data_IF_959825174351
#
_entry.id   IF_959825174351
#
_cell.length_a   1.000
_cell.length_b   1.000
_cell.length_c   1.000
_cell.angle_alpha   90.00
_cell.angle_beta   90.00
_cell.angle_gamma   90.00
#
_symmetry.space_group_name_H-M   'P 1'
#
loop_
_entity.id
_entity.type
_entity.pdbx_description
1 polymer ?
#
# COMPACT_ATOMS: atom_id res chain seq x y z
N UNK A 1 31.99 -15.10 -10.09
CA UNK A 1 32.18 -13.56 -10.23
C UNK A 1 31.17 -12.92 -10.96
N UNK A 2 31.60 -12.83 -12.28
CA UNK A 2 31.20 -11.79 -13.53
C UNK A 2 29.52 -12.14 -13.46
N UNK A 3 29.28 -13.17 -13.93
CA UNK A 3 28.10 -13.47 -14.08
C UNK A 3 26.82 -13.42 -12.80
N UNK A 4 27.34 -13.29 -11.67
CA UNK A 4 26.52 -13.08 -10.22
C UNK A 4 26.23 -11.35 -10.34
N UNK A 5 27.30 -10.71 -10.77
CA UNK A 5 26.80 -9.21 -10.75
C UNK A 5 26.12 -8.71 -12.08
N UNK A 6 26.18 -9.46 -13.21
CA UNK A 6 25.21 -9.32 -13.95
C UNK A 6 23.13 -9.62 -13.46
N UNK A 7 23.16 -10.59 -12.59
CA UNK A 7 21.91 -11.13 -12.42
C UNK A 7 21.22 -9.77 -11.21
N UNK A 8 21.96 -9.74 -10.64
CA UNK A 8 21.97 -8.60 -9.29
C UNK A 8 21.22 -7.23 -10.33
N UNK A 9 22.39 -7.01 -10.96
CA UNK A 9 22.11 -5.59 -11.53
C UNK A 9 20.76 -6.00 -12.51
N UNK A 10 20.40 -6.72 -13.37
CA UNK A 10 19.12 -7.33 -14.05
C UNK A 10 18.20 -7.42 -12.68
N UNK A 11 18.35 -7.54 -11.82
CA UNK A 11 17.09 -7.78 -10.57
C UNK A 11 16.73 -5.97 -10.21
N UNK A 12 17.76 -5.69 -10.03
CA UNK A 12 17.91 -4.35 -9.39
C UNK A 12 16.92 -3.33 -10.51
N UNK A 13 17.20 -3.39 -11.86
CA UNK A 13 16.44 -2.36 -13.18
C UNK A 13 15.05 -3.07 -12.85
N UNK A 14 14.61 -4.71 -12.83
CA UNK A 14 13.32 -4.56 -13.14
C UNK A 14 12.28 -4.62 -11.89
N UNK A 15 13.28 -4.35 -10.53
CA UNK A 15 12.54 -3.39 -9.38
C UNK A 15 12.74 -2.21 -9.52
N UNK A 16 13.46 -1.30 -9.86
CA UNK A 16 13.07 0.00 -10.64
C UNK A 16 11.89 -0.01 -11.23
N UNK A 17 11.91 -0.64 -12.57
CA UNK A 17 10.78 -0.55 -13.58
C UNK A 17 9.62 -0.70 -12.78
N UNK A 18 9.61 -1.81 -12.05
CA UNK A 18 8.33 -2.54 -11.30
C UNK A 18 7.70 -1.26 -10.46
N UNK A 19 8.46 -0.74 -9.59
CA UNK A 19 7.92 0.43 -9.01
C UNK A 19 7.58 1.58 -9.42
N UNK A 20 8.51 2.01 -10.57
CA UNK A 20 7.68 2.90 -11.66
C UNK A 20 6.31 3.10 -11.99
N UNK A 21 5.90 1.64 -13.19
CA UNK A 21 4.90 1.28 -13.24
C UNK A 21 3.42 1.38 -12.60
N UNK A 22 4.40 0.70 -10.62
CA UNK A 22 3.44 0.85 -9.64
C UNK A 22 2.62 2.59 -9.59
N UNK A 23 4.15 3.46 -9.65
CA UNK A 23 3.85 4.85 -9.44
C UNK A 23 2.30 5.45 -10.68
N UNK A 24 3.11 5.28 -11.63
CA UNK A 24 2.37 6.03 -12.77
C UNK A 24 0.82 4.89 -12.93
N UNK A 25 0.97 4.08 -12.03
CA UNK A 25 -0.59 3.33 -12.58
C UNK A 25 -1.35 3.98 -11.21
N UNK A 26 -0.52 4.12 -9.78
CA UNK A 26 -1.50 5.24 -9.06
C UNK A 26 -1.81 6.53 -8.98
N UNK A 27 -0.93 6.77 -9.69
CA UNK A 27 -0.80 8.39 -10.31
C UNK A 27 -2.18 8.43 -11.54
N UNK A 28 -2.49 7.83 -12.26
CA UNK A 28 -3.71 7.53 -13.18
C UNK A 28 -4.72 7.33 -12.20
N UNK A 29 -4.76 6.50 -10.87
CA UNK A 29 -5.68 6.13 -10.45
C UNK A 29 -6.23 7.52 -9.86
N UNK A 30 -5.42 8.55 -8.84
CA UNK A 30 -5.43 9.11 -8.55
C UNK A 30 -6.11 10.63 -9.01
N UNK A 31 -5.60 10.76 -10.28
CA UNK A 31 -6.29 11.87 -11.48
C UNK A 31 -7.71 11.10 -11.84
N UNK A 32 -7.89 9.59 -11.88
CA UNK A 32 -9.24 9.57 -12.45
C UNK A 32 -10.26 9.82 -11.02
N UNK A 33 -9.81 9.09 -9.96
CA UNK A 33 -10.46 9.27 -8.69
C UNK A 33 -10.62 10.35 -8.48
N UNK A 34 -9.96 11.59 -8.67
CA UNK A 34 -10.08 13.27 -8.74
C UNK A 34 -10.63 13.16 -6.84
N UNK A 35 -11.80 13.19 -6.40
CA UNK A 35 -12.82 13.42 -4.79
C UNK A 35 -12.49 11.91 -4.20
N UNK A 36 -11.04 11.93 -3.90
CA UNK A 36 -10.84 10.57 -3.59
C UNK A 36 -9.60 10.64 -2.58
N UNK A 37 -9.98 10.87 -1.26
CA UNK A 37 -8.47 10.87 -0.24
C UNK A 37 -7.35 9.40 0.17
N UNK A 38 -6.15 9.21 -0.46
CA UNK A 38 -5.51 8.38 -0.78
C UNK A 38 -4.47 8.54 0.68
N UNK A 39 -4.90 7.65 1.54
CA UNK A 39 -4.16 7.24 2.60
C UNK A 39 -2.96 6.69 2.65
N UNK A 40 -1.67 6.75 2.30
CA UNK A 40 -0.80 6.14 2.05
C UNK A 40 0.17 5.76 3.41
N UNK A 41 0.13 4.45 3.88
CA UNK A 41 0.64 3.44 4.66
C UNK A 41 2.31 3.75 4.88
N UNK A 42 3.23 3.30 5.76
CA UNK A 42 4.22 3.41 5.76
C UNK A 42 5.57 2.49 4.68
N UNK A 43 6.71 2.81 4.64
CA UNK A 43 7.54 1.88 4.26
C UNK A 43 8.05 2.95 2.98
N UNK A 44 9.18 2.15 3.04
CA UNK A 44 10.04 2.55 1.47
C UNK A 44 9.77 2.61 0.09
N UNK A 45 8.55 1.37 -0.14
CA UNK A 45 7.70 1.27 -1.32
C UNK A 45 7.09 2.12 -1.51
N UNK A 46 6.13 3.07 -0.63
CA UNK A 46 5.00 3.83 -0.99
C UNK A 46 6.10 5.38 -1.21
N UNK A 47 7.22 5.38 -0.03
CA UNK A 47 8.19 6.39 -0.23
C UNK A 47 8.92 6.77 -1.61
N UNK A 48 9.29 5.85 -2.01
CA UNK A 48 9.60 5.53 -3.55
C UNK A 48 8.41 5.98 -4.82
N UNK A 49 6.84 5.21 -4.84
CA UNK A 49 6.16 5.64 -5.65
C UNK A 49 5.53 7.27 -5.00
N UNK A 50 5.94 7.68 -4.27
CA UNK A 50 5.19 9.40 -3.90
C UNK A 50 6.51 10.00 -4.47
N UNK A 51 7.71 9.80 -4.32
CA UNK A 51 9.11 10.76 -5.02
C UNK A 51 8.79 10.19 -6.58
N UNK A 52 8.49 9.26 -6.97
CA UNK A 52 8.29 9.53 -8.39
C UNK A 52 6.96 10.08 -9.28
N UNK A 53 6.02 10.45 -8.25
CA UNK A 53 4.84 11.01 -8.57
C UNK A 53 4.96 12.67 -8.09
N UNK A 54 6.17 13.30 -7.48
CA UNK A 54 6.29 14.38 -7.15
C UNK A 54 5.99 14.72 -6.16
N UNK A 55 5.77 14.00 -5.09
CA UNK A 55 5.61 14.13 -3.59
C UNK A 55 6.26 13.56 -2.57
N UNK A 56 6.28 14.51 -1.68
CA UNK A 56 7.17 13.85 -0.46
C UNK A 56 6.31 13.27 0.51
N UNK A 57 7.08 11.91 0.99
CA UNK A 57 6.30 10.96 2.00
C UNK A 57 7.53 10.41 3.19
N UNK A 58 6.88 10.93 4.01
CA UNK A 58 7.39 10.27 5.77
C UNK A 58 7.77 8.66 5.37
N UNK A 59 8.87 8.12 5.59
CA UNK A 59 9.33 7.03 5.56
C UNK A 59 8.45 5.95 6.48
N UNK A 60 8.22 6.14 7.99
CA UNK A 60 7.60 5.44 8.53
C UNK A 60 6.07 5.72 9.23
N UNK A 61 5.76 6.87 8.42
CA UNK A 61 4.75 7.42 8.99
C UNK A 61 3.70 6.91 7.94
N UNK A 62 2.74 7.42 8.16
CA UNK A 62 1.22 7.66 7.31
C UNK A 62 1.04 9.01 7.11
N UNK A 63 0.58 9.26 5.30
CA UNK A 63 0.59 10.59 5.06
C UNK A 63 -1.02 10.19 3.98
N UNK A 64 -1.09 11.26 3.78
CA UNK A 64 -2.49 11.92 3.03
C UNK A 64 -2.22 12.71 1.65
N UNK A 65 -3.18 12.05 0.59
CA UNK A 65 -3.15 13.00 -0.63
C UNK A 65 -4.68 12.97 -1.01
N UNK A 66 -4.59 14.62 -1.54
CA UNK A 66 -5.86 14.53 -2.09
C UNK A 66 -5.92 15.35 -3.44
N UNK A 67 -6.32 14.59 -4.94
CA UNK A 67 -6.03 15.52 -6.11
C UNK A 67 -4.64 16.10 -6.04
N UNK A 68 -3.80 14.79 -5.88
CA UNK A 68 -2.70 14.85 -6.33
C UNK A 68 -1.63 15.48 -5.34
N UNK A 69 -2.19 15.85 -4.40
CA UNK A 69 -1.44 16.59 -3.37
C UNK A 69 -1.68 16.28 -1.70
N UNK A 70 -0.78 16.57 -1.10
CA UNK A 70 -0.57 16.29 0.23
C UNK A 70 -1.10 17.05 0.92
N UNK A 71 -2.03 16.60 1.89
CA UNK A 71 -3.21 17.45 2.65
C UNK A 71 -3.40 16.67 3.97
N UNK A 72 -1.98 15.79 4.53
CA UNK A 72 -1.43 15.52 5.60
C UNK A 72 0.08 14.89 5.54
N UNK A 73 1.38 14.91 6.24
CA UNK A 73 1.94 14.09 6.48
C UNK A 73 2.46 13.51 8.09
N UNK A 74 2.80 12.30 8.19
CA UNK A 74 3.26 11.57 9.31
C UNK A 74 1.76 11.92 10.54
N UNK A 75 0.77 11.41 10.09
CA UNK A 75 -0.45 11.48 10.31
C UNK A 75 -0.79 10.75 11.56
N UNK A 76 -1.46 10.81 13.01
CA UNK A 76 -1.61 10.20 13.59
C UNK A 76 -3.05 9.14 13.41
N UNK A 77 -3.45 8.69 14.01
CA UNK A 77 -5.19 7.92 13.59
C UNK A 77 -6.12 9.33 13.96
N UNK A 78 -6.05 9.98 14.61
CA UNK A 78 -7.02 10.72 15.06
C UNK A 78 -7.03 12.02 14.07
N UNK A 79 -5.82 12.06 13.31
CA UNK A 79 -6.04 12.94 11.99
C UNK A 79 -6.62 12.36 10.89
N UNK A 80 -6.28 11.35 10.64
CA UNK A 80 -6.76 10.56 9.57
C UNK A 80 -8.28 10.59 9.62
N UNK A 81 -9.00 9.97 11.16
CA UNK A 81 -10.46 9.80 11.16
C UNK A 81 -10.60 11.26 11.09
N UNK A 82 -10.34 12.56 11.53
CA UNK A 82 -10.92 13.90 10.96
C UNK A 82 -10.77 14.24 9.38
N UNK A 83 -9.45 13.77 8.41
CA UNK A 83 -9.64 13.90 7.60
C UNK A 83 -10.85 12.70 6.67
N UNK A 84 -11.19 11.82 7.07
CA UNK A 84 -12.16 10.96 6.66
C UNK A 84 -13.43 11.56 6.88
N UNK A 85 -13.41 12.57 7.95
CA UNK A 85 -15.10 13.26 8.08
C UNK A 85 -14.72 14.24 7.16
N UNK A 86 -13.93 15.01 6.13
CA UNK A 86 -13.73 16.13 5.63
C UNK A 86 -13.84 15.58 3.99
N UNK A 87 -13.32 13.92 3.50
CA UNK A 87 -13.28 13.61 2.39
C UNK A 87 -14.19 12.26 2.75
N UNK A 88 -15.04 12.26 1.97
CA UNK A 88 -16.48 11.44 2.33
C UNK A 88 -16.08 9.74 1.65
N UNK A 89 -15.09 9.80 0.97
CA UNK A 89 -14.31 9.08 -0.29
C UNK A 89 -12.57 8.69 0.11
N UNK A 90 -12.24 7.38 0.49
CA UNK A 90 -11.25 7.56 0.54
C UNK A 90 -10.67 5.92 0.39
N UNK A 91 -9.23 5.74 0.09
CA UNK A 91 -8.36 4.59 0.12
C UNK A 91 -7.47 4.76 0.27
N UNK A 92 -7.10 3.34 1.17
CA UNK A 92 -5.67 3.26 2.00
C UNK A 92 -4.41 2.60 0.92
N UNK A 93 -3.73 2.27 0.80
CA UNK A 93 -2.36 2.12 0.25
C UNK A 93 -1.48 1.60 0.94
N UNK A 94 -1.30 0.39 0.67
CA UNK A 94 -0.34 -0.40 1.71
C UNK A 94 0.78 -1.27 0.48
N UNK A 95 1.78 -1.69 1.22
CA UNK A 95 2.23 -2.87 0.85
C UNK A 95 2.81 -3.30 1.77
N UNK A 96 3.15 -4.49 1.55
CA UNK A 96 3.41 -6.09 2.46
C UNK A 96 5.11 -5.74 3.13
N UNK A 97 5.10 -5.98 4.30
CA UNK A 97 6.34 -5.46 5.04
C UNK A 97 6.99 -6.92 4.94
N UNK A 98 8.51 -6.32 4.45
CA UNK A 98 9.23 -7.42 4.63
C UNK A 98 9.44 -9.06 3.83
N UNK A 99 9.70 -10.05 4.11
CA UNK A 99 9.24 -11.35 3.74
C UNK A 99 8.34 -11.88 4.31
N UNK A 100 7.53 -11.63 5.62
CA UNK A 100 6.71 -11.92 6.33
C UNK A 100 5.01 -11.85 6.08
N UNK A 101 5.03 -10.64 4.87
CA UNK A 101 3.77 -10.76 4.22
C UNK A 101 2.72 -10.12 4.66
N UNK A 102 2.86 -9.52 5.95
CA UNK A 102 1.86 -8.69 6.69
C UNK A 102 1.36 -7.37 5.98
N UNK A 103 0.38 -6.65 5.30
CA UNK A 103 0.13 -5.59 4.87
C UNK A 103 -0.13 -4.69 5.72
N UNK A 104 -1.46 -5.31 6.66
CA UNK A 104 -2.07 -5.14 8.36
C UNK A 104 -1.52 -5.52 9.21
N UNK A 105 -0.71 -4.54 10.01
CA UNK A 105 -0.10 -5.36 11.06
C UNK A 105 -0.09 -4.73 12.18
N UNK A 106 0.15 -5.01 13.73
CA UNK A 106 -0.05 -4.41 14.89
C UNK A 106 1.48 -3.08 14.92
N UNK A 107 2.08 -2.93 14.37
CA UNK A 107 2.99 -2.02 14.17
C UNK A 107 3.00 -0.95 13.52
N UNK A 108 1.40 -0.45 13.09
CA UNK A 108 0.53 0.73 12.29
C UNK A 108 -0.44 1.23 12.27
N UNK A 109 -0.29 1.38 13.89
CA UNK A 109 -1.44 1.83 14.84
C UNK A 109 -2.14 2.81 14.28
N UNK A 110 -1.93 3.89 13.24
CA UNK A 110 -2.27 4.71 12.58
C UNK A 110 -3.46 4.32 11.72
N UNK A 111 -2.98 2.94 10.69
CA UNK A 111 -4.36 2.60 10.31
C UNK A 111 -5.12 1.63 11.41
N UNK A 112 -5.68 2.17 12.10
CA UNK A 112 -6.62 0.98 13.06
C UNK A 112 -7.68 0.74 12.40
N UNK A 113 -8.48 -0.53 13.39
CA UNK A 113 -9.70 -1.18 12.75
C UNK A 113 -10.92 -0.26 12.80
N UNK A 114 -10.75 1.00 13.11
CA UNK A 114 -11.75 2.35 13.12
C UNK A 114 -11.50 2.80 11.38
N UNK A 115 -9.88 3.10 11.71
CA UNK A 115 -10.01 3.95 9.93
C UNK A 115 -10.38 2.87 9.09
N UNK A 116 -9.77 1.58 8.63
CA UNK A 116 -10.06 0.59 8.04
C UNK A 116 -11.90 0.53 7.83
N UNK A 117 -12.74 0.37 8.85
CA UNK A 117 -13.53 0.22 8.30
C UNK A 117 -14.51 1.50 7.64
N UNK A 118 -14.01 3.01 8.17
CA UNK A 118 -14.39 4.12 7.60
C UNK A 118 -14.09 4.30 5.90
N UNK A 119 -12.81 3.66 5.80
CA UNK A 119 -12.65 3.71 4.67
C UNK A 119 -13.27 2.48 3.85
N UNK A 120 -13.92 1.34 4.46
CA UNK A 120 -13.98 -0.21 3.97
C UNK A 120 -12.87 -1.05 3.15
N UNK A 121 -12.94 -2.20 3.50
CA UNK A 121 -11.85 -3.21 3.43
C UNK A 121 -11.72 -3.61 1.78
N UNK A 122 -12.83 -3.24 0.91
CA UNK A 122 -12.92 -2.64 -0.69
C UNK A 122 -11.97 -1.69 -1.06
N UNK A 123 -12.09 -0.74 -0.25
CA UNK A 123 -10.96 0.91 -0.88
C UNK A 123 -9.27 0.23 -0.25
N UNK A 124 -9.13 -1.42 0.08
CA UNK A 124 -7.36 -1.07 0.10
C UNK A 124 -6.67 -1.72 -1.00
N UNK A 125 -6.20 -0.73 -1.40
CA UNK A 125 -5.00 -0.68 -2.11
C UNK A 125 -3.79 -1.57 -1.86
N UNK A 126 -3.43 -2.66 -2.13
CA UNK A 126 -2.07 -3.03 -2.27
C UNK A 126 -1.14 -3.20 -3.05
N UNK A 127 0.50 -2.47 -2.72
CA UNK A 127 0.73 -2.50 -4.10
C UNK A 127 2.49 -3.36 -3.38
N UNK A 128 3.07 -4.11 -4.43
CA UNK A 128 4.19 -4.21 -4.05
C UNK A 128 4.93 -4.92 -5.85
N UNK A 129 6.41 -5.32 -5.77
CA UNK A 129 7.34 -5.66 -6.60
C UNK A 129 6.53 -6.93 -7.35
N UNK A 130 6.98 -7.42 -7.77
CA UNK A 130 7.08 -8.94 -8.21
C UNK A 130 8.26 -9.96 -7.27
N UNK A 131 9.09 -9.27 -7.24
CA UNK A 131 10.18 -9.82 -7.03
C UNK A 131 9.90 -9.84 -5.41
N UNK A 132 9.17 -8.85 -5.06
CA UNK A 132 8.46 -9.07 -2.96
C UNK A 132 7.77 -10.22 -2.97
N UNK A 133 6.70 -10.30 -3.99
CA UNK A 133 5.35 -10.97 -3.58
C UNK A 133 6.45 -12.61 -3.72
N UNK A 134 7.14 -12.82 -4.91
CA UNK A 134 7.91 -13.99 -4.75
C UNK A 134 8.42 -14.77 -3.36
N UNK A 135 8.91 -13.91 -2.88
CA UNK A 135 9.22 -14.10 -1.15
C UNK A 135 8.17 -14.36 -0.40
N UNK A 136 6.49 -13.58 -0.95
CA UNK A 136 5.53 -13.51 0.16
C UNK A 136 4.11 -13.49 -0.57
N UNK A 137 4.58 -15.68 -0.93
CA UNK A 137 2.98 -16.04 -1.39
C UNK A 137 1.86 -15.95 -0.72
N UNK A 138 1.98 -15.47 0.36
CA UNK A 138 0.42 -15.46 1.43
C UNK A 138 0.75 -14.41 2.00
N UNK A 139 -0.12 -13.60 1.64
CA UNK A 139 -0.35 -12.06 2.39
C UNK A 139 -1.72 -12.39 3.77
N UNK A 140 -0.70 -11.39 4.34
CA UNK A 140 -1.27 -11.86 6.32
C UNK A 140 -1.55 -10.42 6.48
N UNK A 141 -2.83 -10.62 7.59
CA UNK A 141 -3.61 -9.61 8.37
C UNK A 141 -3.18 -9.64 9.43
N UNK A 142 -3.09 -8.69 10.75
CA UNK A 142 -3.23 -8.54 11.89
C UNK A 142 -3.94 -7.58 12.57
N UNK A 143 -4.69 -6.69 12.05
CA UNK A 143 -5.53 -5.20 12.30
C UNK A 143 -5.66 -5.46 14.09
N UNK A 144 -5.17 -6.07 14.72
CA UNK A 144 -5.48 -5.98 16.44
C UNK A 144 -7.03 -6.54 16.54
N UNK A 145 -7.86 -6.71 15.57
CA UNK A 145 -9.29 -6.86 15.69
C UNK A 145 -9.80 -7.95 15.21
N UNK A 146 -9.98 -9.31 15.62
CA UNK A 146 -10.21 -10.29 15.22
C UNK A 146 -11.42 -10.60 14.35
N UNK A 147 -12.33 -9.89 14.06
CA UNK A 147 -13.55 -9.44 13.27
C UNK A 147 -12.84 -9.14 11.86
N UNK A 148 -12.35 -7.88 11.99
CA UNK A 148 -12.15 -7.23 10.81
C UNK A 148 -11.25 -8.19 9.90
N UNK A 149 -10.53 -9.04 11.16
CA UNK A 149 -9.47 -10.07 10.67
C UNK A 149 -9.89 -10.83 9.60
N UNK A 150 -10.85 -11.49 10.00
CA UNK A 150 -12.05 -12.69 9.80
C UNK A 150 -12.66 -12.19 8.51
N UNK A 151 -13.22 -10.60 8.26
CA UNK A 151 -13.96 -10.14 7.12
C UNK A 151 -12.67 -9.92 6.14
N UNK A 152 -11.71 -9.31 6.47
CA UNK A 152 -10.75 -9.33 5.26
C UNK A 152 -9.92 -11.37 4.61
N UNK A 153 -10.09 -11.77 5.43
CA UNK A 153 -9.35 -13.31 4.67
C UNK A 153 -10.14 -13.80 4.31
N UNK A 154 -11.99 -13.41 4.69
CA UNK A 154 -13.31 -14.47 4.09
C UNK A 154 -13.13 -13.83 2.38
N UNK A 155 -12.74 -12.83 1.95
CA UNK A 155 -12.37 -12.62 0.52
C UNK A 155 -11.66 -14.16 -0.15
N UNK A 156 -10.78 -14.05 0.56
CA UNK A 156 -9.71 -15.41 -0.11
C UNK A 156 -8.75 -14.55 -0.37
N UNK A 157 -8.41 -13.50 -1.54
CA UNK A 157 -7.45 -13.31 -1.77
C UNK A 157 -7.34 -11.55 -1.87
N UNK A 158 -6.27 -11.17 -1.72
CA UNK A 158 -6.54 -9.67 -2.71
C UNK A 158 -5.89 -9.16 -3.66
N UNK A 159 -5.91 -8.33 -4.36
CA UNK A 159 -5.78 -7.48 -5.68
C UNK A 159 -4.53 -6.79 -4.86
N UNK A 160 -2.89 -7.52 -5.90
CA UNK A 160 -1.93 -6.34 -5.45
C UNK A 160 -1.63 -5.72 -7.39
N UNK A 161 -1.28 -4.53 -7.11
CA UNK A 161 -0.82 -3.76 -8.27
C UNK A 161 1.26 -4.04 -7.73
N UNK A 162 1.52 -4.56 -9.10
CA UNK A 162 2.67 -5.37 -9.56
C UNK A 162 3.43 -4.23 -10.38
N UNK A 163 3.04 -3.34 -11.14
CA UNK A 163 3.66 -2.37 -12.08
C UNK A 163 2.45 -1.57 -12.90
N UNK A 164 2.82 -1.38 -14.22
CA UNK A 164 1.63 -0.45 -14.65
C UNK A 164 0.44 -0.91 -15.28
N UNK A 165 -0.57 -0.78 -14.67
CA UNK A 165 -1.66 -1.30 -15.12
C UNK A 165 -1.58 -3.61 -14.64
N UNK A 166 -0.79 -3.51 -14.25
CA UNK A 166 -0.30 -5.01 -13.88
C UNK A 166 -0.57 -5.74 -12.53
N UNK A 167 -1.29 -6.42 -12.55
CA UNK A 167 -1.62 -7.05 -10.82
C UNK A 167 -1.49 -8.76 -10.74
N UNK A 168 -1.66 -8.71 -9.65
CA UNK A 168 -1.77 -10.31 -9.02
C UNK A 168 -2.64 -10.39 -8.33
N UNK A 169 -3.38 -11.73 -7.97
CA UNK A 169 -3.99 -11.74 -6.91
C UNK A 169 -3.33 -13.12 -6.22
N UNK A 170 -2.96 -12.70 -4.80
CA UNK A 170 -2.75 -13.62 -4.12
C UNK A 170 -3.36 -13.75 -3.02
N UNK A 171 -3.06 -15.15 -2.40
CA UNK A 171 -4.02 -15.68 -1.16
C UNK A 171 -3.55 -15.03 -0.06
N UNK A 172 -4.81 -14.69 0.85
CA UNK A 172 -5.58 -14.05 2.01
C UNK A 172 -4.61 -15.25 3.72
N UNK A 173 -4.17 -14.88 4.08
CA UNK A 173 -4.21 -15.54 5.74
C UNK A 173 -4.53 -14.82 6.88
N UNK A 174 -5.42 -15.56 7.75
CA UNK A 174 -5.25 -15.04 9.23
C UNK A 174 -3.96 -14.84 10.13
N UNK A 175 -4.07 -13.78 10.99
CA UNK A 175 -3.05 -14.31 12.22
C UNK A 175 -3.56 -14.79 13.56
#
# INVERSE_FOLDING_TARGET
TLIQSTKELQSLEGEREALGGIADYLEELMERDGDVLYILGPGSTLKRVAERIGVEKTLLGVDALYGGRAVGRDLSESDILRLLEKYPRAKVVLSPIGGQGFFLGRGNQQISPEVIRRVGVENIVVVSTPGKLLRTPLLRVDTGDPDLDREIVKRGYVRVITGYRRERMVSLSGG
#
